data_IF_703668049472
#
_entry.id   IF_703668049472
#
_cell.length_a   1.000
_cell.length_b   1.000
_cell.length_c   1.000
_cell.angle_alpha   90.00
_cell.angle_beta   90.00
_cell.angle_gamma   90.00
#
_symmetry.space_group_name_H-M   'P 1'
#
loop_
_entity.id
_entity.type
_entity.pdbx_description
1 polymer ?
#
# COMPACT_ATOMS: atom_id res chain seq x y z
N UNK A 1 -9.73 -6.24 21.95
CA UNK A 1 -8.88 -6.13 21.08
C UNK A 1 -8.95 -6.92 19.56
N UNK A 2 -8.94 -5.87 18.57
CA UNK A 2 -9.05 -6.15 17.06
C UNK A 2 -7.80 -7.01 15.98
N UNK A 3 -7.62 -8.39 15.56
CA UNK A 3 -6.51 -8.51 14.71
C UNK A 3 -7.20 -7.69 13.36
N UNK A 4 -5.79 -7.41 12.42
CA UNK A 4 -5.36 -7.02 11.50
C UNK A 4 -4.70 -7.35 11.05
N UNK A 5 -5.12 -8.13 9.72
CA UNK A 5 -4.17 -8.90 8.55
C UNK A 5 -4.69 -8.71 6.88
N UNK A 6 -3.19 -8.51 6.92
CA UNK A 6 -2.81 -8.10 5.21
C UNK A 6 -2.20 -9.68 4.74
N UNK A 7 -2.64 -10.19 4.28
CA UNK A 7 -2.18 -11.58 3.31
C UNK A 7 -2.40 -11.28 1.91
N UNK A 8 -0.84 -10.89 1.91
CA UNK A 8 -0.41 -10.81 0.24
C UNK A 8 0.25 -11.59 -0.13
N UNK A 9 0.71 -11.79 -1.51
CA UNK A 9 1.05 -12.46 -2.24
C UNK A 9 2.27 -13.70 -1.65
N UNK A 10 3.30 -12.44 -1.07
CA UNK A 10 4.91 -13.25 -0.64
C UNK A 10 4.70 -13.15 0.90
N UNK A 11 4.31 -12.21 1.88
CA UNK A 11 3.88 -11.88 3.09
C UNK A 11 2.68 -12.12 3.56
N UNK A 12 2.55 -12.09 4.73
CA UNK A 12 1.24 -11.95 5.96
C UNK A 12 2.16 -11.08 6.42
N UNK A 13 0.87 -9.70 6.95
CA UNK A 13 1.26 -9.33 8.09
C UNK A 13 0.16 -8.86 8.94
N UNK A 14 0.57 -9.15 9.93
CA UNK A 14 -0.64 -9.36 11.61
C UNK A 14 0.06 -7.79 12.13
N UNK A 15 -1.35 -7.09 11.86
CA UNK A 15 -1.30 -6.39 13.38
C UNK A 15 -2.15 -5.96 14.41
N UNK A 16 -2.85 -5.27 15.52
CA UNK A 16 -3.62 -5.06 16.28
C UNK A 16 -4.04 -3.78 16.88
N UNK A 17 -5.28 -3.55 17.39
CA UNK A 17 -6.01 -2.42 17.47
C UNK A 17 -6.69 -2.57 19.09
N UNK A 18 -6.47 -2.15 19.76
CA UNK A 18 -6.96 -1.89 20.83
C UNK A 18 -8.49 -0.87 20.74
N UNK A 19 -9.65 -1.69 20.98
CA UNK A 19 -10.32 -1.17 20.80
C UNK A 19 -11.59 -1.64 22.09
N UNK A 20 -12.42 -0.61 22.45
CA UNK A 20 -13.31 0.46 21.57
C UNK A 20 -11.82 1.92 22.51
N UNK A 21 -12.97 2.82 21.50
CA UNK A 21 -12.12 4.13 21.53
C UNK A 21 -12.53 4.72 20.13
N UNK A 22 -12.44 6.59 20.42
CA UNK A 22 -12.67 7.26 19.14
C UNK A 22 -11.71 7.10 17.68
N UNK A 23 -13.01 7.57 17.14
CA UNK A 23 -11.88 7.17 15.35
C UNK A 23 -10.61 8.28 14.97
N UNK A 24 -10.63 9.30 15.65
CA UNK A 24 -9.64 9.77 15.43
C UNK A 24 -8.09 9.21 16.08
N UNK A 25 -8.28 8.17 16.90
CA UNK A 25 -7.34 8.04 17.65
C UNK A 25 -7.22 6.70 17.13
N UNK A 26 -7.22 6.12 15.97
CA UNK A 26 -7.09 4.64 15.39
C UNK A 26 -5.56 4.29 15.24
N UNK A 27 -5.45 5.19 14.53
CA UNK A 27 -3.53 5.29 14.12
C UNK A 27 -2.43 4.79 15.27
N UNK A 28 -3.36 5.65 16.54
CA UNK A 28 -2.73 5.59 17.71
C UNK A 28 -2.82 4.15 18.65
N UNK A 29 -3.51 3.72 18.43
CA UNK A 29 -3.99 2.61 19.65
C UNK A 29 -3.97 1.54 18.45
N UNK A 30 -3.25 1.52 17.20
CA UNK A 30 -2.90 0.63 16.31
C UNK A 30 -1.17 0.28 16.63
N UNK A 31 -0.93 -1.00 16.97
CA UNK A 31 0.29 -1.31 16.92
C UNK A 31 1.13 -0.96 16.16
N UNK A 32 2.90 -0.61 16.58
CA UNK A 32 3.42 0.27 15.51
C UNK A 32 4.47 -0.42 14.71
N UNK A 33 4.29 -1.82 15.35
CA UNK A 33 5.81 -2.64 14.69
C UNK A 33 5.01 -3.88 14.33
N UNK A 34 4.39 -4.16 13.11
CA UNK A 34 3.63 -5.49 12.68
C UNK A 34 4.48 -6.13 12.41
N UNK A 35 3.82 -7.68 12.95
CA UNK A 35 4.60 -9.07 12.32
C UNK A 35 4.84 -8.96 11.08
N UNK A 36 5.34 -9.39 10.34
CA UNK A 36 5.66 -9.64 8.90
C UNK A 36 6.41 -10.95 8.68
N UNK A 37 5.27 -12.16 8.41
CA UNK A 37 5.72 -13.49 8.39
C UNK A 37 6.06 -13.64 6.50
N UNK A 38 7.44 -14.80 6.43
CA UNK A 38 6.85 -14.86 4.90
C UNK A 38 5.75 -16.93 5.12
N UNK A 39 5.40 -16.67 4.57
CA UNK A 39 4.39 -17.33 4.34
C UNK A 39 4.13 -19.24 4.73
N UNK A 40 5.63 -19.41 4.91
CA UNK A 40 6.24 -21.13 5.01
C UNK A 40 6.43 -20.90 7.33
N UNK A 41 6.93 -19.88 7.37
CA UNK A 41 6.93 -19.34 8.61
C UNK A 41 5.36 -19.24 9.84
N UNK A 42 4.24 -19.27 8.73
CA UNK A 42 3.44 -18.72 9.46
C UNK A 42 2.79 -20.02 10.56
N UNK A 43 2.73 -21.14 10.65
CA UNK A 43 2.55 -21.63 11.35
C UNK A 43 3.44 -21.68 12.94
N UNK A 44 4.78 -21.59 12.29
CA UNK A 44 5.59 -21.72 13.49
C UNK A 44 5.86 -20.20 14.62
N UNK A 45 5.75 -19.10 14.10
CA UNK A 45 5.60 -17.93 14.30
C UNK A 45 4.62 -17.06 14.75
N UNK A 46 2.88 -17.53 13.98
CA UNK A 46 2.07 -16.85 14.60
C UNK A 46 1.31 -16.92 15.82
N UNK A 47 1.47 -17.99 16.56
CA UNK A 47 0.72 -18.35 17.79
C UNK A 47 1.72 -18.28 19.15
N UNK A 48 3.32 -17.85 18.43
CA UNK A 48 4.06 -16.80 19.58
C UNK A 48 4.36 -15.52 19.76
N UNK A 49 3.45 -15.18 18.56
CA UNK A 49 2.95 -13.69 18.18
C UNK A 49 1.93 -13.19 18.76
N UNK A 50 0.61 -14.57 19.01
CA UNK A 50 -0.61 -14.21 19.61
C UNK A 50 -0.61 -14.45 21.16
N UNK A 51 0.60 -14.98 21.66
CA UNK A 51 0.85 -15.33 22.88
C UNK A 51 1.12 -14.21 23.44
N UNK A 52 1.86 -12.92 22.79
CA UNK A 52 2.58 -12.04 23.20
C UNK A 52 1.21 -10.70 23.19
N UNK A 53 0.26 -10.96 22.57
CA UNK A 53 -0.59 -9.95 22.58
C UNK A 53 -1.02 -9.47 23.91
N UNK A 54 -1.29 -8.33 24.21
CA UNK A 54 -1.29 -7.53 25.18
C UNK A 54 -2.75 -7.91 26.06
N UNK A 55 -3.63 -8.04 25.23
CA UNK A 55 -4.79 -8.76 25.54
C UNK A 55 -5.48 -9.79 24.32
N UNK A 56 -6.65 -10.86 24.44
CA UNK A 56 -6.54 -11.85 23.57
C UNK A 56 -7.80 -11.23 22.56
N UNK A 57 -7.06 -11.80 21.28
CA UNK A 57 -8.14 -11.21 20.18
C UNK A 57 -9.55 -11.58 20.13
N UNK A 58 -10.39 -10.56 20.12
CA UNK A 58 -12.16 -11.24 19.89
C UNK A 58 -12.69 -10.99 18.76
N UNK A 59 -11.87 -10.32 18.06
CA UNK A 59 -12.16 -10.00 15.96
C UNK A 59 -11.04 -10.36 15.36
N UNK A 60 -10.98 -10.34 14.30
CA UNK A 60 -10.08 -10.39 12.97
C UNK A 60 -11.30 -9.68 12.19
N UNK A 61 -10.11 -8.59 11.28
CA UNK A 61 -10.36 -8.20 9.97
C UNK A 61 -9.22 -8.32 9.41
N UNK A 62 -9.48 -8.54 7.99
CA UNK A 62 -8.20 -8.15 7.05
C UNK A 62 -8.52 -8.91 5.48
N UNK A 63 -7.67 -8.43 4.83
CA UNK A 63 -7.62 -8.88 3.45
C UNK A 63 -6.70 -9.81 2.88
N UNK A 64 -7.41 -10.63 1.83
CA UNK A 64 -6.31 -11.69 1.70
C UNK A 64 -6.40 -11.86 0.07
N UNK A 65 -5.49 -11.50 -0.22
CA UNK A 65 -4.69 -12.03 -2.16
C UNK A 65 -3.74 -13.37 -2.29
N UNK A 66 -3.48 -14.01 -1.28
CA UNK A 66 -2.78 -14.99 -1.11
C UNK A 66 -3.41 -16.16 -1.05
N UNK A 67 -5.13 -16.30 -1.88
CA UNK A 67 -5.91 -17.47 -2.00
C UNK A 67 -6.48 -17.94 -0.86
N UNK A 68 -7.68 -18.96 -1.29
CA UNK A 68 -8.17 -19.55 -0.06
C UNK A 68 -7.81 -20.74 0.73
N UNK A 69 -6.75 -21.10 0.61
CA UNK A 69 -5.59 -22.01 1.23
C UNK A 69 -5.29 -21.13 2.36
N UNK A 70 -4.60 -20.09 2.29
CA UNK A 70 -4.03 -19.35 3.18
C UNK A 70 -4.74 -18.39 3.99
N UNK A 71 -6.08 -18.59 3.70
CA UNK A 71 -7.39 -17.75 4.70
C UNK A 71 -7.52 -18.86 5.72
N UNK A 72 -7.31 -20.31 5.42
CA UNK A 72 -7.97 -21.58 6.30
C UNK A 72 -7.00 -21.59 6.81
N UNK A 73 -5.87 -21.73 6.39
CA UNK A 73 -4.67 -21.77 7.42
C UNK A 73 -4.36 -20.68 8.30
N UNK A 74 -4.32 -19.41 8.15
CA UNK A 74 -4.85 -18.50 9.45
C UNK A 74 -6.16 -18.80 10.08
N UNK A 75 -7.04 -19.25 9.68
CA UNK A 75 -8.18 -19.05 10.36
C UNK A 75 -7.91 -20.46 11.49
N UNK A 76 -8.01 -21.66 10.75
CA UNK A 76 -7.37 -23.02 11.96
C UNK A 76 -5.94 -22.54 13.48
N UNK A 77 -5.52 -21.36 13.50
CA UNK A 77 -4.53 -21.13 13.72
C UNK A 77 -5.09 -19.74 14.58
N UNK A 78 -6.67 -19.26 14.89
CA UNK A 78 -7.15 -18.49 15.53
C UNK A 78 -8.10 -19.51 16.04
N UNK A 79 -8.29 -20.51 15.66
CA UNK A 79 -9.68 -21.58 16.38
C UNK A 79 -9.43 -21.85 18.35
N UNK A 80 -7.90 -21.16 18.70
CA UNK A 80 -8.38 -21.36 19.91
C UNK A 80 -8.45 -20.37 20.42
N UNK A 81 -8.62 -19.03 19.94
CA UNK A 81 -9.01 -17.73 20.20
C UNK A 81 -10.29 -17.60 20.16
N UNK A 82 -11.26 -18.52 19.15
CA UNK A 82 -12.92 -18.22 19.09
C UNK A 82 -12.95 -17.06 17.72
N UNK A 83 -11.77 -16.89 17.44
CA UNK A 83 -11.76 -15.73 16.61
C UNK A 83 -12.34 -15.75 15.32
N UNK A 84 -13.43 -15.33 14.39
CA UNK A 84 -13.70 -15.44 13.25
C UNK A 84 -13.12 -14.34 12.43
N UNK A 85 -12.40 -14.36 11.28
CA UNK A 85 -11.85 -13.26 10.06
C UNK A 85 -13.16 -13.09 9.56
N UNK A 86 -12.88 -11.89 9.20
CA UNK A 86 -13.92 -10.62 8.30
C UNK A 86 -13.25 -10.42 7.33
N UNK A 87 -13.10 -11.29 6.23
CA UNK A 87 -12.37 -10.47 4.90
C UNK A 87 -13.39 -9.48 4.15
N UNK A 88 -12.63 -8.44 4.31
CA UNK A 88 -12.84 -7.27 3.61
C UNK A 88 -12.38 -7.34 2.21
N UNK A 89 -13.25 -6.23 1.42
CA UNK A 89 -13.29 -6.74 0.01
C UNK A 89 -13.81 -5.23 -0.49
N UNK A 90 -13.41 -5.17 -1.80
CA UNK A 90 -13.69 -3.62 -2.60
C UNK A 90 -15.00 -3.57 -1.93
N UNK A 91 -15.04 -2.00 -2.09
CA UNK A 91 -16.21 -1.52 -1.81
C UNK A 91 -16.53 0.18 -3.42
N UNK A 92 -17.64 0.18 -3.44
CA UNK A 92 -17.84 2.11 -4.11
C UNK A 92 -17.12 3.21 -3.09
N UNK A 93 -17.19 2.86 -2.23
CA UNK A 93 -17.09 4.19 -0.98
C UNK A 93 -16.80 3.28 0.55
N UNK A 94 -16.10 4.18 0.99
CA UNK A 94 -15.89 3.54 2.70
C UNK A 94 -14.88 4.41 3.34
N UNK A 95 -15.26 5.25 4.05
CA UNK A 95 -14.64 5.71 5.53
C UNK A 95 -13.81 7.18 4.62
N UNK A 96 -14.58 8.01 4.01
CA UNK A 96 -14.33 9.00 3.80
C UNK A 96 -13.30 8.70 2.01
N UNK A 97 -13.24 7.53 1.59
CA UNK A 97 -12.58 7.22 0.21
C UNK A 97 -13.78 7.02 -0.58
N UNK A 98 -13.91 7.23 -1.91
CA UNK A 98 -14.33 6.72 -3.10
C UNK A 98 -13.62 6.36 -3.78
N UNK A 99 -14.30 4.87 -4.38
CA UNK A 99 -13.31 3.87 -5.49
C UNK A 99 -14.17 4.99 -6.92
N UNK A 100 -13.16 5.48 -7.34
CA UNK A 100 -13.55 5.74 -8.77
C UNK A 100 -13.04 4.97 -10.00
N UNK A 101 -13.13 3.74 -9.75
CA UNK A 101 -13.31 2.59 -10.70
C UNK A 101 -14.28 2.29 -11.45
N UNK A 102 -14.68 2.26 -12.98
CA UNK A 102 -15.80 2.24 -13.46
C UNK A 102 -16.84 0.57 -12.41
N UNK A 103 -15.78 -0.15 -12.40
CA UNK A 103 -16.33 -1.51 -11.30
C UNK A 103 -15.53 -1.21 -10.26
N UNK A 104 -15.97 -0.55 -8.96
CA UNK A 104 -15.36 -1.13 -7.93
C UNK A 104 -14.83 -2.10 -7.48
N UNK A 105 -15.40 -3.47 -7.95
CA UNK A 105 -14.99 -4.72 -7.52
C UNK A 105 -13.57 -5.11 -8.30
N UNK A 106 -13.37 -4.66 -8.75
CA UNK A 106 -12.12 -4.88 -9.78
C UNK A 106 -10.85 -4.19 -9.39
N UNK A 107 -11.15 -3.24 -8.28
CA UNK A 107 -10.16 -2.94 -7.34
C UNK A 107 -9.79 -3.89 -6.77
N UNK A 108 -7.91 -3.92 -6.30
CA UNK A 108 -7.78 -5.19 -5.70
C UNK A 108 -7.80 -4.66 -4.15
N UNK A 109 -8.02 -5.43 -3.07
CA UNK A 109 -9.06 -5.26 -1.84
C UNK A 109 -7.73 -4.90 -1.18
N UNK A 110 -6.49 -4.84 -1.09
CA UNK A 110 -5.21 -4.46 -0.67
C UNK A 110 -4.97 -3.05 -0.68
N UNK A 111 -5.09 -3.19 -2.01
CA UNK A 111 -5.05 -1.36 -3.02
C UNK A 111 -6.41 -0.53 -2.04
N UNK A 112 -7.11 -0.79 -2.31
CA UNK A 112 -8.80 -0.08 -1.53
C UNK A 112 -8.17 0.13 -0.08
N UNK A 113 -7.90 -1.54 0.97
CA UNK A 113 -7.34 -0.65 1.85
C UNK A 113 -6.09 0.40 2.23
N UNK A 114 -4.98 0.15 1.21
CA UNK A 114 -4.15 1.10 1.55
C UNK A 114 -4.66 2.42 1.34
N UNK A 115 -5.44 2.84 0.43
CA UNK A 115 -6.10 4.31 -0.10
C UNK A 115 -6.43 4.94 0.97
N UNK A 116 -7.67 3.73 1.72
CA UNK A 116 -8.35 4.39 3.47
C UNK A 116 -7.25 4.53 3.89
N UNK A 117 -6.04 3.59 4.83
CA UNK A 117 -4.96 3.89 5.15
C UNK A 117 -4.58 5.46 4.74
N UNK A 118 -3.91 5.40 3.92
CA UNK A 118 -3.77 7.26 3.14
C UNK A 118 -4.42 8.18 3.14
N UNK A 119 -6.10 8.21 3.50
CA UNK A 119 -6.60 9.48 3.43
C UNK A 119 -6.98 9.43 5.32
N UNK A 120 -6.75 8.89 5.54
CA UNK A 120 -7.06 8.64 7.19
C UNK A 120 -5.13 9.26 7.67
N UNK A 121 -4.31 8.65 7.55
CA UNK A 121 -3.28 9.47 7.81
C UNK A 121 -2.64 11.24 6.64
N UNK A 122 -3.17 11.27 5.91
CA UNK A 122 -3.41 12.25 5.27
C UNK A 122 -4.47 13.80 5.40
N UNK A 123 -5.32 13.53 6.36
CA UNK A 123 -6.43 14.09 7.03
C UNK A 123 -6.24 15.23 7.18
N UNK A 124 -5.20 15.70 7.20
CA UNK A 124 -4.15 17.66 7.71
C UNK A 124 -4.04 18.16 6.02
N UNK A 125 -4.18 16.86 5.36
CA UNK A 125 -4.01 18.14 3.50
C UNK A 125 -5.25 17.43 2.75
N UNK A 126 -5.71 18.06 3.26
CA UNK A 126 -7.74 17.61 3.13
C UNK A 126 -7.80 18.06 1.52
N UNK A 127 -7.04 19.51 0.82
CA UNK A 127 -7.09 19.96 -0.31
C UNK A 127 -5.83 19.31 -1.11
N UNK A 128 -4.66 18.73 -0.75
CA UNK A 128 -3.98 18.09 -1.46
C UNK A 128 -4.17 16.89 -1.66
N UNK A 129 -3.60 16.78 -3.76
CA UNK A 129 -3.65 15.26 -4.14
C UNK A 129 -2.75 14.52 -3.34
N UNK A 130 -2.95 13.29 -3.45
CA UNK A 130 -2.18 12.58 -2.88
C UNK A 130 -1.65 11.25 -4.14
N UNK A 131 0.07 11.01 -3.99
CA UNK A 131 -0.25 9.52 -4.84
C UNK A 131 0.70 8.82 -4.16
N UNK A 132 0.09 7.77 -4.08
CA UNK A 132 0.63 6.17 -3.19
C UNK A 132 1.40 5.12 -4.35
N UNK A 133 2.76 5.30 -4.49
CA UNK A 133 3.39 4.46 -4.63
C UNK A 133 3.90 3.26 -3.94
N UNK A 134 3.35 1.94 -4.28
CA UNK A 134 3.56 0.58 -3.09
C UNK A 134 4.52 -0.28 -3.75
N UNK A 135 5.97 -0.50 -3.94
CA UNK A 135 6.70 -1.59 -4.33
C UNK A 135 7.02 -2.65 -3.57
N UNK A 136 5.99 -3.22 -4.23
CA UNK A 136 5.66 -4.77 -3.82
C UNK A 136 6.08 -6.08 -5.03
N UNK A 137 5.46 -7.13 -4.85
CA UNK A 137 5.28 -7.99 -6.09
C UNK A 137 4.84 -7.34 -7.36
N UNK A 138 3.96 -6.50 -6.95
CA UNK A 138 3.70 -5.59 -8.20
C UNK A 138 3.91 -4.16 -7.47
N UNK A 139 4.25 -3.50 -8.83
CA UNK A 139 4.44 -2.41 -8.16
C UNK A 139 2.70 -1.45 -8.37
N UNK A 140 2.24 -0.82 -7.72
CA UNK A 140 1.42 -0.11 -8.17
C UNK A 140 1.17 1.63 -7.91
N UNK A 141 0.49 2.18 -8.73
CA UNK A 141 0.91 3.41 -8.23
C UNK A 141 -0.67 4.40 -8.68
N UNK A 142 -1.14 4.98 -7.25
CA UNK A 142 -2.64 5.34 -7.04
C UNK A 142 -2.97 6.33 -6.20
N UNK A 143 -3.45 7.21 -7.42
CA UNK A 143 -4.06 8.61 -7.48
C UNK A 143 -5.14 8.81 -6.61
N UNK A 144 -5.10 9.39 -5.59
CA UNK A 144 -6.30 10.06 -4.14
C UNK A 144 -6.39 11.74 -4.73
N UNK A 145 -7.44 12.05 -5.14
CA UNK A 145 -7.29 13.61 -5.33
C UNK A 145 -8.43 14.00 -4.23
N UNK A 146 -8.88 15.13 -3.74
CA UNK A 146 -9.96 16.17 -2.72
C UNK A 146 -11.10 15.75 -3.95
N UNK A 147 -12.01 15.82 -3.36
CA UNK A 147 -13.77 15.57 -4.28
C UNK A 147 -13.95 17.05 -4.39
N UNK A 148 -13.98 17.91 -5.50
CA UNK A 148 -14.20 19.09 -5.55
C UNK A 148 -15.66 19.36 -5.20
N UNK A 149 -16.44 18.51 -6.74
CA UNK A 149 -18.23 18.58 -6.32
C UNK A 149 -18.92 17.85 -6.12
N UNK A 150 -19.91 17.76 -4.92
CA UNK A 150 -20.81 17.10 -4.03
C UNK A 150 -21.77 16.33 -4.91
N UNK A 151 -21.15 16.36 -6.31
CA UNK A 151 -22.47 15.69 -7.37
C UNK A 151 -22.44 13.97 -7.33
N UNK A 152 -21.21 13.34 -6.68
CA UNK A 152 -21.24 12.17 -6.78
C UNK A 152 -22.04 12.32 -5.26
N UNK A 153 -23.09 11.00 -4.91
CA UNK A 153 -24.06 11.15 -3.57
C UNK A 153 -23.35 9.92 -3.05
N UNK A 154 -22.06 9.19 -2.99
CA UNK A 154 -21.50 9.07 -1.67
C UNK A 154 -20.51 9.85 -1.26
N UNK A 155 -20.20 11.23 -1.72
CA UNK A 155 -19.02 12.08 -1.53
C UNK A 155 -20.02 12.85 0.12
N UNK A 156 -18.96 12.65 1.55
CA UNK A 156 -19.14 13.02 2.23
C UNK A 156 -17.99 14.40 2.18
N UNK A 157 -18.43 15.45 2.83
CA UNK A 157 -17.28 16.80 3.36
C UNK A 157 -16.22 16.74 3.81
N UNK A 158 -14.45 16.54 3.22
CA UNK A 158 -13.61 15.84 3.14
C UNK A 158 -13.50 14.69 2.67
N UNK A 159 -14.20 14.03 1.69
CA UNK A 159 -13.90 12.67 1.48
C UNK A 159 -12.73 12.87 0.15
N UNK A 160 -12.34 12.05 -0.13
CA UNK A 160 -11.04 11.96 -1.51
C UNK A 160 -11.71 10.80 -2.48
N UNK A 161 -11.47 11.17 -3.68
CA UNK A 161 -11.53 10.53 -4.97
C UNK A 161 -10.47 9.72 -5.38
N UNK A 162 -10.41 8.29 -5.38
CA UNK A 162 -9.47 7.33 -6.18
C UNK A 162 -9.51 7.58 -7.81
N UNK A 163 -8.97 8.30 -8.05
CA UNK A 163 -8.75 8.39 -9.48
C UNK A 163 -8.30 7.53 -10.67
N UNK A 164 -7.92 6.03 -10.14
CA UNK A 164 -7.49 5.59 -11.05
C UNK A 164 -5.68 5.10 -10.56
N UNK A 165 -5.12 3.96 -11.43
CA UNK A 165 -3.78 4.16 -10.92
C UNK A 165 -2.95 2.86 -11.81
N UNK A 166 -1.60 3.01 -11.82
CA UNK A 166 -1.08 1.44 -12.97
C UNK A 166 -0.77 0.36 -11.53
N UNK A 167 -0.77 -0.51 -12.48
CA UNK A 167 0.13 -1.79 -11.82
C UNK A 167 1.40 -1.94 -12.80
N UNK A 168 2.41 -2.51 -12.61
CA UNK A 168 3.23 -2.82 -12.85
C UNK A 168 4.39 -3.66 -12.64
N UNK A 169 5.03 -4.66 -12.89
CA UNK A 169 6.06 -5.76 -12.26
C UNK A 169 6.42 -4.62 -11.03
N UNK A 170 6.82 -5.78 -10.50
CA UNK A 170 7.65 -4.78 -8.90
C UNK A 170 9.11 -5.41 -9.48
N UNK A 171 9.90 -4.43 -8.57
CA UNK A 171 11.31 -4.44 -8.90
C UNK A 171 11.98 -5.95 -9.11
N UNK A 172 11.54 -6.91 -8.22
CA UNK A 172 11.92 -8.41 -7.78
C UNK A 172 11.58 -8.88 -9.46
N UNK A 173 10.50 -9.05 -9.73
CA UNK A 173 9.22 -9.50 -10.61
C UNK A 173 10.06 -9.32 -12.51
N UNK A 174 10.81 -7.73 -12.40
CA UNK A 174 11.37 -7.49 -12.75
C UNK A 174 12.82 -7.94 -14.04
N UNK A 175 13.31 -8.12 -12.56
CA UNK A 175 14.72 -8.94 -12.72
C UNK A 175 14.22 -10.64 -13.15
N UNK A 176 13.57 -11.20 -12.67
CA UNK A 176 13.23 -12.55 -12.64
C UNK A 176 12.62 -12.42 -13.98
N UNK A 177 12.07 -11.18 -14.96
CA UNK A 177 11.56 -11.78 -15.66
C UNK A 177 12.42 -11.68 -16.70
N UNK A 178 13.30 -10.73 -16.86
CA UNK A 178 14.78 -10.74 -17.49
C UNK A 178 15.23 -12.11 -17.81
N UNK A 179 16.03 -12.19 -16.39
CA UNK A 179 16.64 -13.34 -16.05
C UNK A 179 16.18 -15.02 -17.06
N UNK A 180 14.45 -15.09 -16.82
CA UNK A 180 13.74 -16.20 -17.35
C UNK A 180 13.33 -16.07 -19.02
N UNK A 181 13.58 -15.15 -19.16
CA UNK A 181 12.62 -14.31 -20.67
C UNK A 181 13.95 -14.17 -21.61
N UNK A 182 15.05 -14.30 -21.27
CA UNK A 182 16.05 -14.11 -22.15
C UNK A 182 17.08 -15.29 -21.69
N UNK A 183 17.57 -15.44 -22.84
CA UNK A 183 18.77 -16.51 -23.09
C UNK A 183 19.87 -16.20 -22.27
N UNK A 184 20.33 -15.35 -21.99
CA UNK A 184 21.51 -14.51 -21.51
C UNK A 184 21.94 -14.19 -20.53
N UNK A 185 20.36 -13.24 -20.23
CA UNK A 185 20.53 -12.15 -19.31
C UNK A 185 20.64 -12.96 -17.65
N UNK A 186 21.75 -12.48 -16.54
CA UNK A 186 21.60 -12.79 -15.49
C UNK A 186 20.38 -12.66 -14.69
N UNK A 187 20.41 -13.28 -13.48
CA UNK A 187 19.45 -12.83 -12.07
C UNK A 187 20.67 -11.49 -11.75
N UNK A 188 20.75 -10.54 -12.31
CA UNK A 188 21.49 -8.92 -11.91
C UNK A 188 21.54 -9.04 -10.34
N UNK A 189 22.73 -8.67 -9.82
CA UNK A 189 22.93 -7.68 -8.26
C UNK A 189 23.72 -6.70 -8.91
N UNK A 190 23.18 -5.44 -9.81
CA UNK A 190 24.04 -4.66 -9.98
C UNK A 190 24.01 -3.20 -9.01
N UNK A 191 24.54 -2.00 -8.99
CA UNK A 191 24.15 -1.01 -8.55
C UNK A 191 23.13 -0.49 -9.87
N UNK A 192 22.86 0.87 -9.52
CA UNK A 192 22.54 1.91 -10.42
C UNK A 192 23.28 3.37 -11.14
N UNK A 193 23.53 3.12 -11.90
CA UNK A 193 24.38 3.81 -12.80
C UNK A 193 23.68 4.96 -14.18
N UNK A 194 24.23 6.24 -13.87
CA UNK A 194 23.65 6.85 -15.33
C UNK A 194 24.13 6.34 -16.34
N UNK A 195 25.18 6.05 -16.51
CA UNK A 195 25.68 5.54 -18.16
C UNK A 195 25.93 3.91 -18.33
N UNK A 196 25.47 3.20 -17.83
CA UNK A 196 25.62 1.47 -17.33
C UNK A 196 26.65 1.27 -18.48
N UNK A 197 27.90 0.49 -17.91
CA UNK A 197 29.17 0.20 -19.24
C UNK A 197 28.89 -1.49 -18.90
N UNK A 198 28.39 -2.15 -18.00
CA UNK A 198 27.69 -4.20 -18.43
C UNK A 198 26.94 -4.30 -17.92
N UNK A 199 26.51 -5.21 -18.07
CA UNK A 199 24.77 -5.64 -18.43
C UNK A 199 24.38 -5.49 -16.83
N UNK A 200 24.77 -5.87 -15.76
CA UNK A 200 24.15 -6.14 -14.59
C UNK A 200 23.58 -4.78 -14.45
N UNK A 201 24.59 -3.44 -14.53
CA UNK A 201 24.49 -2.13 -14.24
C UNK A 201 23.47 -1.94 -14.88
N UNK A 202 23.54 -2.24 -16.30
CA UNK A 202 22.29 -1.68 -17.10
C UNK A 202 20.95 -2.37 -16.45
N UNK A 203 20.90 -3.67 -15.97
CA UNK A 203 19.72 -4.00 -15.74
C UNK A 203 19.29 -3.56 -14.65
N UNK A 204 19.93 -2.94 -13.94
CA UNK A 204 19.05 -2.50 -12.66
C UNK A 204 18.97 -0.88 -12.51
N UNK A 205 19.81 -0.32 -13.35
CA UNK A 205 19.60 0.81 -13.96
C UNK A 205 18.32 1.19 -14.94
N UNK A 206 17.77 0.32 -15.88
CA UNK A 206 17.12 -0.05 -16.24
C UNK A 206 15.38 -0.20 -15.60
N UNK A 207 15.86 -1.12 -14.52
CA UNK A 207 14.68 -1.34 -13.67
C UNK A 207 14.54 -0.28 -12.68
N UNK A 208 15.21 0.35 -12.14
CA UNK A 208 15.25 1.71 -11.42
C UNK A 208 14.48 3.14 -12.15
N UNK A 209 15.15 2.99 -13.20
CA UNK A 209 14.32 4.25 -13.89
C UNK A 209 12.46 3.70 -14.80
N UNK A 210 12.56 2.48 -14.46
CA UNK A 210 10.96 2.18 -14.89
C UNK A 210 10.21 2.27 -13.89
N UNK A 211 10.79 2.10 -12.68
CA UNK A 211 9.64 2.27 -11.45
C UNK A 211 10.28 3.72 -11.42
N UNK A 212 11.03 4.55 -11.22
CA UNK A 212 10.99 5.98 -11.24
C UNK A 212 10.18 6.89 -12.44
N UNK A 213 10.26 6.70 -13.52
CA UNK A 213 9.45 7.09 -14.54
C UNK A 213 8.01 6.49 -14.50
N UNK A 214 7.89 5.80 -14.05
CA UNK A 214 6.00 5.47 -13.86
C UNK A 214 5.78 6.24 -12.62
N UNK A 215 6.60 6.42 -11.85
CA UNK A 215 6.09 7.12 -10.42
C UNK A 215 6.00 8.83 -11.06
N UNK A 216 7.07 8.87 -11.96
CA UNK A 216 6.69 10.45 -12.45
C UNK A 216 5.64 10.63 -13.62
N UNK A 217 5.51 9.84 -14.53
CA UNK A 217 4.48 9.98 -15.09
C UNK A 217 2.89 10.49 -14.44
N UNK A 218 2.87 9.38 -13.45
CA UNK A 218 1.56 9.82 -12.87
C UNK A 218 1.24 10.64 -12.02
N UNK A 219 2.70 11.16 -11.37
CA UNK A 219 2.91 12.79 -10.65
C UNK A 219 2.47 13.97 -11.42
N UNK A 220 3.01 13.84 -12.82
CA UNK A 220 2.33 15.18 -13.74
C UNK A 220 1.39 14.99 -14.14
N UNK A 221 0.16 13.75 -14.64
CA UNK A 221 -0.62 13.68 -14.99
C UNK A 221 -1.96 14.09 -13.15
N UNK A 222 -1.38 13.83 -12.34
CA UNK A 222 -2.43 14.21 -10.89
C UNK A 222 -2.19 15.59 -11.10
N UNK A 223 -0.86 16.19 -11.08
CA UNK A 223 -0.62 17.90 -11.16
C UNK A 223 -1.35 18.58 -11.87
N UNK A 224 -1.35 17.98 -13.58
CA UNK A 224 -2.16 18.39 -14.17
C UNK A 224 -3.83 18.68 -13.87
N UNK A 225 -4.48 17.34 -13.64
CA UNK A 225 -6.02 17.22 -13.40
C UNK A 225 -6.37 17.78 -11.86
N UNK A 226 -5.67 17.66 -11.23
CA UNK A 226 -5.46 18.56 -9.68
C UNK A 226 -5.18 20.08 -9.71
N UNK A 227 -4.61 20.84 -10.51
CA UNK A 227 -4.06 22.10 -10.54
C UNK A 227 -3.03 22.09 -9.08
N UNK A 228 -2.58 21.12 -8.94
CA UNK A 228 -1.59 21.27 -7.62
C UNK A 228 -0.85 19.86 -7.71
N UNK A 229 0.41 20.37 -7.07
CA UNK A 229 1.30 18.95 -6.89
C UNK A 229 0.64 17.76 -6.04
N UNK A 230 1.03 16.58 -6.19
CA UNK A 230 0.70 15.63 -5.45
C UNK A 230 1.48 15.12 -4.57
N UNK A 231 1.19 15.08 -3.06
CA UNK A 231 2.48 14.58 -2.00
C UNK A 231 2.32 13.34 -2.41
N UNK A 232 3.62 13.02 -2.41
CA UNK A 232 4.19 11.27 -2.72
C UNK A 232 4.51 10.99 -1.32
N UNK A 233 3.74 9.46 -1.23
CA UNK A 233 3.70 8.44 -0.38
C UNK A 233 4.46 7.19 -0.94
N UNK A 234 5.26 6.33 -0.32
CA UNK A 234 5.88 5.35 -0.92
C UNK A 234 5.09 4.16 0.39
N UNK A 235 5.34 2.89 -0.13
CA UNK A 235 5.16 1.41 0.87
C UNK A 235 6.19 0.20 0.23
N UNK A 236 6.02 -0.67 0.08
CA UNK A 236 6.70 -1.81 0.09
C UNK A 236 8.52 -1.88 0.50
N UNK A 237 8.96 -3.21 0.69
CA UNK A 237 10.31 -3.56 0.77
C UNK A 237 11.12 -2.77 -0.21
N UNK A 238 11.10 -3.13 -1.46
CA UNK A 238 11.60 -2.24 -2.79
C UNK A 238 11.78 -1.16 -2.90
N UNK A 239 11.12 -0.22 -1.99
CA UNK A 239 11.41 1.45 -2.42
C UNK A 239 12.79 1.56 -1.84
N UNK A 240 13.65 0.93 -0.72
CA UNK A 240 14.67 1.28 -0.53
C UNK A 240 15.83 0.94 -1.62
N UNK A 241 15.59 0.30 -2.55
CA UNK A 241 16.37 -0.52 -3.86
C UNK A 241 16.40 0.54 -4.88
N UNK A 242 15.18 1.02 -4.62
CA UNK A 242 14.67 2.31 -5.99
C UNK A 242 14.78 4.07 -5.52
N UNK A 243 15.06 3.97 -4.05
CA UNK A 243 14.46 5.43 -4.06
C UNK A 243 16.09 6.23 -4.40
N UNK A 244 17.16 6.08 -4.20
CA UNK A 244 18.19 7.06 -5.09
C UNK A 244 17.57 7.92 -6.25
N UNK A 245 17.23 6.67 -7.04
CA UNK A 245 16.81 7.27 -8.48
C UNK A 245 15.16 7.69 -9.07
N UNK A 246 14.49 7.22 -7.55
CA UNK A 246 13.28 8.53 -7.66
C UNK A 246 13.29 9.56 -7.16
N UNK A 247 14.29 9.64 -5.87
CA UNK A 247 14.76 11.05 -5.36
C UNK A 247 15.32 11.99 -6.31
N UNK A 248 16.31 11.13 -7.18
CA UNK A 248 16.61 12.08 -8.28
C UNK A 248 16.03 12.55 -9.04
N UNK A 249 15.37 11.95 -10.17
CA UNK A 249 14.33 12.27 -10.96
C UNK A 249 13.40 12.90 -10.95
N UNK A 250 12.93 12.86 -9.41
CA UNK A 250 11.71 13.98 -8.59
C UNK A 250 12.25 15.36 -8.72
N UNK A 251 13.87 15.44 -7.80
CA UNK A 251 14.25 16.75 -7.70
C UNK A 251 14.10 17.43 -8.85
N UNK A 252 14.63 16.94 -10.08
CA UNK A 252 15.15 17.53 -11.23
C UNK A 252 13.75 17.58 -11.97
N UNK A 253 12.63 17.24 -12.06
CA UNK A 253 11.34 17.15 -12.54
C UNK A 253 10.57 18.18 -11.59
N UNK A 254 10.61 18.31 -10.77
CA UNK A 254 10.80 19.79 -9.90
C UNK A 254 11.41 21.13 -10.08
N UNK A 255 12.46 20.80 -10.33
CA UNK A 255 13.86 21.52 -10.07
C UNK A 255 13.24 22.61 -12.20
N UNK A 256 13.21 21.47 -13.03
CA UNK A 256 12.84 22.25 -14.13
C UNK A 256 11.51 23.01 -14.30
N UNK A 257 10.82 23.19 -13.62
CA UNK A 257 9.19 23.83 -13.38
C UNK A 257 9.85 24.82 -11.97
N UNK A 258 10.95 25.26 -11.55
CA UNK A 258 11.10 25.81 -10.45
C UNK A 258 10.02 26.12 -9.39
N UNK A 259 10.19 24.37 -9.14
CA UNK A 259 10.00 23.94 -7.88
C UNK A 259 11.28 23.35 -7.13
N UNK A 260 10.90 23.42 -5.82
CA UNK A 260 11.07 22.42 -4.76
C UNK A 260 10.66 21.18 -4.38
N UNK A 261 11.37 19.90 -4.95
CA UNK A 261 10.29 18.46 -4.16
C UNK A 261 9.71 18.86 -2.93
N UNK A 262 9.12 17.60 -2.70
CA UNK A 262 8.48 18.04 -1.41
C UNK A 262 9.15 16.72 -0.92
N UNK A 263 9.14 16.51 0.16
CA UNK A 263 9.90 15.08 0.73
C UNK A 263 8.63 13.64 0.54
N UNK A 264 9.53 12.53 -0.28
CA UNK A 264 8.30 11.62 -0.35
C UNK A 264 8.72 10.85 1.29
N UNK A 265 7.36 10.48 1.69
CA UNK A 265 7.10 9.75 3.04
C UNK A 265 6.96 8.23 2.94
N UNK A 266 7.46 7.85 3.49
CA UNK A 266 7.46 6.05 3.76
C UNK A 266 6.64 6.00 4.84
N UNK A 267 5.61 4.94 3.95
CA UNK A 267 4.16 4.16 5.09
C UNK A 267 4.13 2.60 5.06
N UNK A 268 4.92 1.82 5.73
CA UNK A 268 5.10 0.30 6.27
C UNK A 268 3.60 -0.34 6.12
N UNK A 269 2.30 0.32 6.72
CA UNK A 269 1.49 -0.83 7.18
C UNK A 269 -0.17 0.30 6.56
N UNK A 270 -0.04 0.53 5.45
CA UNK A 270 -0.66 1.59 5.20
C UNK A 270 -2.44 0.41 4.98
N UNK A 271 -2.23 -0.70 4.56
CA UNK A 271 -3.29 -1.63 4.47
C UNK A 271 -3.60 -2.00 5.65
N UNK A 272 -2.79 -2.06 6.61
CA UNK A 272 -3.11 -2.42 8.52
C UNK A 272 -3.90 -0.86 8.90
N UNK A 273 -2.90 0.35 8.29
CA UNK A 273 -3.96 1.20 8.58
C UNK A 273 -5.30 1.62 8.32
N UNK A 274 -5.52 1.23 6.76
CA UNK A 274 -7.10 1.15 6.49
C UNK A 274 -8.06 0.19 6.75
N UNK A 275 -7.23 -1.17 7.30
CA UNK A 275 -8.25 -2.02 7.92
C UNK A 275 -8.48 -1.59 9.89
N UNK A 276 -7.83 -0.74 10.40
CA UNK A 276 -7.95 -0.57 11.44
C UNK A 276 -9.33 0.34 11.71
N UNK A 277 -8.91 1.42 10.64
CA UNK A 277 -9.88 2.86 10.01
C UNK A 277 -11.27 2.20 9.72
N UNK A 278 -11.58 0.83 8.80
CA UNK A 278 -12.95 0.02 8.96
C UNK A 278 -13.11 -0.20 9.84
N UNK A 279 -12.51 -1.07 10.82
CA UNK A 279 -12.74 -1.60 12.16
C UNK A 279 -13.86 -0.95 12.88
N UNK A 280 -13.62 0.54 13.27
CA UNK A 280 -13.85 1.46 13.97
C UNK A 280 -15.09 1.84 13.82
N UNK A 281 -15.33 2.31 12.47
CA UNK A 281 -16.84 2.33 11.71
C UNK A 281 -17.96 1.46 11.85
N UNK A 282 -17.48 -0.05 12.24
CA UNK A 282 -18.87 -1.26 12.31
C UNK A 282 -19.12 -1.24 13.43
N UNK A 283 -18.89 -0.65 14.42
CA UNK A 283 -19.41 -0.62 15.48
C UNK A 283 -20.50 0.24 16.35
N UNK A 284 -20.55 1.07 15.12
CA UNK A 284 -21.59 2.80 14.79
C UNK A 284 -23.08 2.12 14.14
N UNK A 285 -23.42 0.91 14.58
CA UNK A 285 -24.46 0.71 13.21
C UNK A 285 -25.66 -0.39 14.48
#
# INVERSE_FOLDING_TARGET
>A
MILLIDAGNTRIKFGWLQAPGPLADAAERREREPLALAHADLEAQLPQWLARLPAPPRKAIGVNVAGNGMAARIQALLEPWTCRIDWVRGTPAAAGVINGYRDPSQLGADRWLALIGLAAHARHLAESPLLLASFGTATTIDSLGPVQTCSDSRAEAGARRFHGGLILPGVRLMHASLASGTANLPMAQGTVAHHPDHTEQAIASGIAAAQAGALLRQWHIVRETCAAPPQIFVSGGAWFEIREEVDRLFSQACADQGHTASAIRWLPSLVLDGLARLAQGSDAS
#
